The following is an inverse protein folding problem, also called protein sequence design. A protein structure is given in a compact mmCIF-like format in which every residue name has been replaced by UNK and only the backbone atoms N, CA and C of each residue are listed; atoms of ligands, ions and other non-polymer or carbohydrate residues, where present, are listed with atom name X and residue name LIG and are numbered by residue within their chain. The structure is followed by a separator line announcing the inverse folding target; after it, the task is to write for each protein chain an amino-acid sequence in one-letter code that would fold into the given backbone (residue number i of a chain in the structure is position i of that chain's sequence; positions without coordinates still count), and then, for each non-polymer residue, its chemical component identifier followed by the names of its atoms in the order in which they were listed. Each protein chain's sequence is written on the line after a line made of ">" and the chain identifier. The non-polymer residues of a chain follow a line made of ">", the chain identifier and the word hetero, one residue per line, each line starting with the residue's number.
data_IF_379292743535
#
_entry.id   IF_379292743535
#
_cell.length_a   1.000
_cell.length_b   1.000
_cell.length_c   1.000
_cell.angle_alpha   90.00
_cell.angle_beta   90.00
_cell.angle_gamma   90.00
#
_symmetry.space_group_name_H-M   'P 1'
#
loop_
_entity.id
_entity.type
_entity.pdbx_description
1 polymer ?
#
# COMPACT_ATOMS: atom_id res chain seq x y z
N UNK A 1 40.02 6.02 26.59
CA UNK A 1 38.42 6.01 27.23
C UNK A 1 37.97 7.04 25.74
N UNK A 2 38.81 8.60 25.52
CA UNK A 2 37.94 9.12 24.34
C UNK A 2 38.06 8.03 22.90
N UNK A 3 39.17 6.80 22.86
CA UNK A 3 39.09 6.00 20.87
C UNK A 3 37.96 5.55 21.38
N UNK A 4 37.72 5.24 22.72
CA UNK A 4 36.87 3.70 22.79
C UNK A 4 35.54 4.60 22.54
N UNK A 5 35.27 5.49 23.06
CA UNK A 5 33.85 5.95 23.16
C UNK A 5 33.29 6.41 21.77
N UNK A 6 34.65 7.15 20.89
CA UNK A 6 34.29 7.15 19.28
C UNK A 6 34.28 6.35 18.85
N UNK A 7 34.64 5.29 18.89
CA UNK A 7 34.86 4.04 18.24
C UNK A 7 33.45 3.23 18.51
N UNK A 8 32.43 3.22 19.72
CA UNK A 8 31.27 3.04 20.05
C UNK A 8 30.74 3.66 19.41
N UNK A 9 30.38 5.37 19.42
CA UNK A 9 29.58 5.78 18.71
C UNK A 9 29.45 6.05 17.02
N UNK A 10 31.21 5.44 16.70
CA UNK A 10 30.73 5.23 15.21
C UNK A 10 30.24 3.78 14.80
N UNK A 11 30.13 2.63 15.76
CA UNK A 11 30.05 1.62 15.36
C UNK A 11 28.37 1.45 15.78
N UNK A 12 27.77 2.37 16.58
CA UNK A 12 26.47 2.73 16.77
C UNK A 12 25.75 3.41 15.69
N UNK A 13 26.82 4.56 15.27
CA UNK A 13 26.22 5.41 13.45
C UNK A 13 25.59 4.00 13.11
N UNK A 14 26.90 2.92 12.46
CA UNK A 14 27.15 1.81 11.60
C UNK A 14 25.66 1.18 11.67
N UNK A 15 25.43 0.92 12.51
CA UNK A 15 24.20 -0.25 12.94
C UNK A 15 22.54 0.49 12.57
N UNK A 16 22.69 1.54 13.10
CA UNK A 16 21.47 2.88 12.67
C UNK A 16 21.39 2.74 11.50
N UNK A 17 22.38 2.71 10.51
CA UNK A 17 22.65 3.08 8.90
C UNK A 17 21.89 1.81 8.64
N UNK A 18 21.95 0.60 8.81
CA UNK A 18 22.60 -0.62 8.40
C UNK A 18 20.85 -0.92 8.56
N UNK A 19 20.26 -0.49 10.09
CA UNK A 19 18.94 -0.63 10.24
C UNK A 19 17.57 -0.18 9.14
N UNK A 20 18.13 1.52 9.13
CA UNK A 20 17.37 2.05 8.41
C UNK A 20 17.51 1.44 6.92
N UNK A 21 18.57 1.19 6.15
CA UNK A 21 18.88 0.29 4.65
C UNK A 21 17.77 -0.99 5.10
N UNK A 22 17.46 -1.31 5.80
CA UNK A 22 16.95 -2.81 6.16
C UNK A 22 15.42 -2.48 6.20
N UNK A 23 15.10 -1.41 7.04
CA UNK A 23 14.01 -1.43 7.09
C UNK A 23 13.54 -0.37 5.72
N UNK A 24 14.03 0.42 4.55
CA UNK A 24 13.54 0.89 3.45
C UNK A 24 13.89 -0.36 2.30
N UNK A 25 14.30 -1.76 2.35
CA UNK A 25 13.95 -2.58 1.84
C UNK A 25 12.92 -3.39 2.14
N UNK A 26 12.96 -3.53 2.98
CA UNK A 26 11.61 -3.87 3.52
C UNK A 26 10.07 -3.41 3.19
N UNK A 27 10.30 -2.43 3.34
CA UNK A 27 8.94 -1.16 2.85
C UNK A 27 9.02 -1.95 1.37
N UNK A 28 9.77 -1.87 0.55
CA UNK A 28 10.11 -1.64 -1.00
C UNK A 28 9.20 -3.21 -1.29
N UNK A 29 9.72 -4.01 -0.55
CA UNK A 29 9.23 -5.57 -0.93
C UNK A 29 7.40 -5.43 -0.98
N UNK A 30 7.19 -5.31 0.67
CA UNK A 30 5.75 -4.64 0.86
C UNK A 30 4.72 -4.34 0.19
N UNK A 31 5.23 -2.83 -0.63
CA UNK A 31 4.46 -2.21 -1.34
C UNK A 31 4.70 -2.76 -3.28
N UNK A 32 5.61 -3.36 -3.33
CA UNK A 32 5.98 -4.45 -4.61
C UNK A 32 4.68 -5.43 -4.47
N UNK A 33 4.80 -5.99 -3.55
CA UNK A 33 3.70 -7.15 -2.95
C UNK A 33 2.06 -6.69 -3.11
N UNK A 34 1.97 -5.43 -2.44
CA UNK A 34 0.59 -5.00 -2.35
C UNK A 34 0.04 -4.07 -3.59
N UNK A 35 0.94 -3.95 -4.42
CA UNK A 35 0.36 -3.32 -5.81
C UNK A 35 -0.05 -4.40 -6.97
N UNK A 36 1.03 -5.77 -6.52
CA UNK A 36 0.65 -6.37 -7.31
C UNK A 36 -0.61 -6.93 -6.81
N UNK A 37 -1.24 -7.13 -5.71
CA UNK A 37 -2.51 -7.53 -4.90
C UNK A 37 -3.68 -6.71 -5.74
N UNK A 38 -3.01 -4.93 -5.17
CA UNK A 38 -3.81 -4.45 -5.84
C UNK A 38 -4.51 -4.62 -7.62
N UNK A 39 -4.00 -4.59 -8.24
CA UNK A 39 -3.90 -5.12 -9.24
C UNK A 39 -4.57 -6.02 -9.55
N UNK A 40 -4.71 -6.97 -9.38
CA UNK A 40 -5.51 -8.60 -9.20
C UNK A 40 -6.56 -7.51 -8.45
N UNK A 41 -7.27 -7.20 -7.10
CA UNK A 41 -8.20 -6.50 -7.03
C UNK A 41 -9.10 -5.55 -8.24
N UNK A 42 -8.15 -4.58 -8.59
CA UNK A 42 -8.74 -3.97 -9.93
C UNK A 42 -9.69 -4.76 -10.63
N UNK A 43 -8.72 -5.61 -11.35
CA UNK A 43 -8.93 -6.70 -12.58
C UNK A 43 -10.56 -7.25 -11.64
N UNK A 44 -10.27 -7.74 -11.01
CA UNK A 44 -11.86 -8.44 -10.31
C UNK A 44 -12.45 -7.51 -10.03
N UNK A 45 -12.25 -6.74 -9.78
CA UNK A 45 -13.90 -5.51 -9.16
C UNK A 45 -14.40 -4.94 -10.70
N UNK A 46 -13.32 -5.15 -11.83
CA UNK A 46 -13.83 -4.75 -12.93
C UNK A 46 -14.57 -5.48 -13.71
N UNK A 47 -14.50 -7.19 -14.10
CA UNK A 47 -15.57 -8.34 -13.78
C UNK A 47 -16.60 -8.61 -13.29
N UNK A 48 -16.76 -8.27 -11.44
CA UNK A 48 -17.71 -8.15 -11.26
C UNK A 48 -18.52 -6.74 -11.66
N UNK A 49 -17.98 -6.07 -11.91
CA UNK A 49 -18.77 -4.21 -12.45
C UNK A 49 -19.24 -4.82 -13.96
N UNK A 50 -18.76 -5.75 -14.70
CA UNK A 50 -19.31 -5.93 -16.28
C UNK A 50 -20.01 -7.31 -16.10
N UNK A 51 -20.15 -8.20 -14.69
CA UNK A 51 -21.21 -9.05 -14.68
C UNK A 51 -22.57 -8.01 -13.79
N UNK A 52 -22.13 -7.26 -12.80
CA UNK A 52 -23.50 -6.54 -12.54
C UNK A 52 -24.30 -5.55 -13.51
N UNK A 53 -23.57 -5.06 -14.42
CA UNK A 53 -24.19 -4.18 -15.93
C UNK A 53 -24.75 -5.04 -16.69
N UNK A 54 -24.21 -6.30 -16.88
CA UNK A 54 -25.31 -7.71 -17.90
C UNK A 54 -26.64 -7.97 -17.02
N UNK A 55 -26.73 -8.02 -15.50
CA UNK A 55 -27.79 -8.74 -14.99
C UNK A 55 -28.65 -7.53 -14.39
N UNK A 56 -28.36 -6.22 -13.77
CA UNK A 56 -29.30 -5.48 -13.38
C UNK A 56 -30.66 -4.71 -14.64
N UNK A 57 -30.53 -4.88 -15.95
CA UNK A 57 -31.13 -4.73 -16.81
C UNK A 57 -32.62 -5.89 -16.70
N UNK A 58 -32.88 -6.40 -16.00
CA UNK A 58 -33.73 -7.71 -15.90
C UNK A 58 -34.36 -7.37 -14.00
N UNK A 59 -34.00 -6.81 -13.31
CA UNK A 59 -34.91 -6.52 -12.22
C UNK A 59 -34.35 -5.71 -11.20
N UNK A 60 -33.51 -4.76 -11.61
CA UNK A 60 -33.28 -3.65 -10.56
C UNK A 60 -32.33 -3.94 -9.33
N UNK A 61 -32.26 -5.26 -8.81
CA UNK A 61 -31.87 -5.96 -7.59
C UNK A 61 -30.46 -6.55 -8.04
N UNK A 62 -29.22 -6.19 -7.10
CA UNK A 62 -28.41 -6.77 -6.99
C UNK A 62 -27.85 -8.52 -6.12
N UNK A 63 -27.91 -9.37 -7.10
CA UNK A 63 -27.91 -11.15 -6.76
C UNK A 63 -26.90 -11.06 -5.60
N UNK A 64 -27.53 -12.23 -4.41
CA UNK A 64 -26.62 -12.29 -3.53
C UNK A 64 -25.12 -12.77 -3.98
N UNK A 65 -24.99 -13.30 -5.12
CA UNK A 65 -23.93 -14.12 -5.76
C UNK A 65 -22.94 -12.83 -5.66
N UNK A 66 -23.16 -11.52 -6.65
CA UNK A 66 -22.41 -10.20 -6.59
C UNK A 66 -21.94 -9.90 -5.22
N UNK A 67 -23.17 -9.49 -4.31
CA UNK A 67 -23.01 -9.15 -3.17
C UNK A 67 -22.00 -10.00 -2.32
N UNK A 68 -21.80 -11.34 -2.56
CA UNK A 68 -20.89 -12.10 -1.99
C UNK A 68 -19.42 -11.76 -2.38
N UNK A 69 -19.29 -11.82 -3.65
CA UNK A 69 -17.68 -11.17 -4.12
C UNK A 69 -17.40 -9.86 -3.53
N UNK A 70 -18.42 -9.11 -4.37
CA UNK A 70 -18.05 -7.68 -3.65
C UNK A 70 -17.54 -7.41 -2.15
N UNK A 71 -18.49 -8.47 -1.51
CA UNK A 71 -17.78 -8.61 0.15
C UNK A 71 -16.27 -8.98 0.23
N UNK A 72 -16.22 -9.84 -0.74
CA UNK A 72 -14.63 -10.82 -0.40
C UNK A 72 -13.70 -9.45 -1.04
N UNK A 73 -13.70 -8.69 -2.12
CA UNK A 73 -13.10 -8.02 -2.62
C UNK A 73 -13.28 -6.71 -1.32
N UNK A 74 -13.78 -6.22 -0.51
CA UNK A 74 -13.94 -5.44 0.45
C UNK A 74 -12.95 -5.71 1.38
N UNK A 75 -13.00 -7.13 1.79
CA UNK A 75 -12.47 -8.05 3.02
C UNK A 75 -11.00 -7.98 1.99
N UNK A 76 -10.49 -8.16 0.97
CA UNK A 76 -9.03 -8.20 0.67
C UNK A 76 -8.52 -7.04 0.47
N UNK A 77 -9.09 -5.76 0.17
CA UNK A 77 -9.08 -4.35 0.12
C UNK A 77 -8.46 -4.05 1.73
N UNK A 78 -9.41 -4.31 2.48
CA UNK A 78 -9.00 -3.97 3.92
C UNK A 78 -7.71 -4.52 4.21
N UNK A 79 -7.76 -5.65 4.11
CA UNK A 79 -5.70 -6.53 4.68
C UNK A 79 -5.02 -5.56 3.90
N UNK A 80 -4.92 -4.73 2.61
CA UNK A 80 -4.27 -4.10 1.92
C UNK A 80 -4.23 -2.78 2.61
N UNK A 81 -5.12 -2.15 3.58
CA UNK A 81 -5.23 -1.22 4.39
C UNK A 81 -4.46 -1.48 5.62
N UNK A 82 -4.64 -2.36 6.11
CA UNK A 82 -4.07 -2.81 7.17
C UNK A 82 -2.40 -2.84 7.31
N UNK A 83 -1.84 -3.21 6.28
CA UNK A 83 -0.66 -3.52 5.34
C UNK A 83 -0.05 -1.66 5.63
N UNK A 84 -0.67 -0.83 4.93
CA UNK A 84 -0.56 0.50 5.07
C UNK A 84 -0.55 0.91 6.39
N UNK A 85 -1.07 0.30 7.40
CA UNK A 85 -1.08 1.05 9.18
C UNK A 85 0.39 -0.06 9.13
N UNK A 86 0.57 -0.78 9.21
CA UNK A 86 1.64 -1.57 9.97
C UNK A 86 3.41 -0.88 9.41
N UNK A 87 3.15 -0.48 7.89
CA UNK A 87 4.05 0.36 7.19
C UNK A 87 4.23 1.76 8.11
N UNK A 88 2.83 2.20 8.20
CA UNK A 88 3.02 3.72 8.99
C UNK A 88 3.99 3.37 10.20
N UNK A 89 3.37 2.27 11.18
CA UNK A 89 3.75 2.06 12.34
C UNK A 89 5.40 1.78 12.39
N UNK A 90 6.22 1.04 11.19
CA UNK A 90 7.29 0.69 10.84
C UNK A 90 8.52 1.69 10.86
N UNK A 91 7.63 2.77 9.58
CA UNK A 91 7.61 4.46 9.38
C UNK A 91 8.39 4.94 11.05
N UNK A 92 7.35 5.14 12.20
CA UNK A 92 7.75 5.37 12.41
C UNK A 92 8.35 5.68 14.07
N UNK A 93 8.89 3.86 14.03
CA UNK A 93 9.72 3.59 14.78
C UNK A 93 11.11 3.62 14.71
N UNK A 94 11.19 3.58 13.06
CA UNK A 94 12.53 3.68 12.45
C UNK A 94 13.21 4.88 12.74
N UNK A 95 12.16 6.52 12.61
CA UNK A 95 12.41 7.82 12.71
C UNK A 95 12.96 8.50 11.23
N UNK A 96 13.49 7.73 10.04
CA UNK A 96 14.46 7.73 8.90
C UNK A 96 14.17 9.28 8.13
N UNK A 97 12.76 9.18 8.02
CA UNK A 97 12.33 10.26 6.58
C UNK A 97 10.82 10.91 7.56
N UNK A 98 10.94 11.84 7.10
CA UNK A 98 9.86 13.02 6.70
C UNK A 98 8.84 12.45 5.81
N UNK A 99 9.53 12.42 4.47
CA UNK A 99 9.03 12.10 3.73
C UNK A 99 8.35 10.81 3.59
N UNK A 100 8.19 10.02 3.51
CA UNK A 100 7.52 8.61 3.41
C UNK A 100 6.23 8.73 4.42
N UNK A 101 6.10 8.70 5.52
CA UNK A 101 5.18 8.64 6.45
C UNK A 101 3.87 9.46 6.04
N UNK A 102 3.99 11.02 5.27
CA UNK A 102 2.44 11.35 4.83
C UNK A 102 2.07 10.98 3.27
N UNK A 103 2.91 10.10 2.52
CA UNK A 103 2.66 9.30 1.52
C UNK A 103 2.03 8.27 1.68
N UNK A 104 2.53 7.59 3.15
CA UNK A 104 1.51 6.33 3.59
C UNK A 104 0.56 6.64 4.04
N UNK A 105 0.37 7.42 4.73
CA UNK A 105 -0.68 7.87 5.13
C UNK A 105 -1.95 8.15 4.40
N UNK A 106 -1.45 8.54 2.62
CA UNK A 106 -2.47 8.94 2.05
C UNK A 106 -2.73 7.79 1.25
N UNK A 107 -1.99 6.74 1.11
CA UNK A 107 -2.19 5.53 0.83
C UNK A 107 -3.30 5.05 1.68
N UNK A 108 -3.10 4.98 3.02
CA UNK A 108 -4.09 4.12 3.70
C UNK A 108 -5.31 4.72 4.05
N UNK A 109 -5.49 5.90 3.56
CA UNK A 109 -6.39 7.15 3.46
C UNK A 109 -7.33 6.67 2.02
N UNK A 110 -6.85 6.64 1.18
CA UNK A 110 -7.24 6.08 -0.18
C UNK A 110 -7.55 4.72 -0.46
N UNK A 111 -7.25 3.30 0.28
CA UNK A 111 -7.60 1.90 0.45
C UNK A 111 -8.88 1.87 1.40
N UNK A 112 -8.83 2.64 2.48
CA UNK A 112 -10.12 3.09 3.55
C UNK A 112 -11.26 3.71 2.73
N UNK A 113 -10.95 4.34 1.66
CA UNK A 113 -12.43 5.29 0.65
C UNK A 113 -12.65 3.91 -0.18
N UNK A 114 -11.45 2.73 -0.69
CA UNK A 114 -12.25 1.91 -1.53
C UNK A 114 -12.98 0.50 -0.67
N UNK A 115 -12.28 0.50 0.46
CA UNK A 115 -13.06 -0.63 1.17
C UNK A 115 -14.63 0.06 1.53
N UNK A 116 -14.34 1.45 1.96
CA UNK A 116 -15.76 1.89 2.30
C UNK A 116 -17.01 1.70 1.24
N UNK A 117 -16.36 2.30 0.26
CA UNK A 117 -17.11 2.39 -0.86
C UNK A 117 -17.49 0.83 -1.86
N UNK A 118 -16.65 -0.15 -1.25
CA UNK A 118 -17.19 -1.68 -1.49
C UNK A 118 -18.31 -2.17 -0.86
N UNK A 119 -18.04 -1.68 0.48
CA UNK A 119 -18.99 -2.26 1.38
C UNK A 119 -20.12 -1.69 0.84
N UNK A 120 -20.52 -0.33 0.25
CA UNK A 120 -21.65 -0.21 -0.36
C UNK A 120 -22.07 -0.43 -1.70
N UNK A 121 -21.20 -1.70 -2.32
CA UNK A 121 -21.24 -2.28 -3.25
C UNK A 121 -21.51 -1.55 -4.25
N UNK A 122 -20.42 -0.78 -4.37
CA UNK A 122 -19.87 0.01 -5.61
C UNK A 122 -18.84 -0.20 -6.21
N UNK A 123 -19.18 -0.78 -7.78
CA UNK A 123 -17.96 -1.31 -8.22
C UNK A 123 -17.78 -1.08 -9.48
N UNK A 124 -18.56 0.70 -9.89
CA UNK A 124 -18.14 1.21 -11.34
C UNK A 124 -16.83 2.24 -11.53
N UNK A 125 -17.16 3.19 -12.64
CA UNK A 125 -16.41 4.21 -12.94
C UNK A 125 -15.48 4.53 -11.72
N UNK A 126 -16.32 4.80 -10.26
CA UNK A 126 -15.73 5.84 -9.30
C UNK A 126 -14.78 4.88 -9.16
N UNK A 127 -15.05 3.58 -8.84
CA UNK A 127 -14.51 2.37 -7.93
C UNK A 127 -13.51 2.33 -8.71
N UNK A 128 -13.18 2.12 -9.70
CA UNK A 128 -12.32 1.93 -10.93
C UNK A 128 -10.79 2.99 -10.61
N UNK A 129 -11.39 4.46 -10.98
CA UNK A 129 -10.86 5.55 -10.64
C UNK A 129 -10.15 5.13 -9.36
N UNK A 130 -10.53 5.04 -7.85
CA UNK A 130 -10.78 4.72 -7.07
C UNK A 130 -8.83 3.86 -6.70
N UNK A 131 -9.21 2.67 -7.33
CA UNK A 131 -8.75 1.46 -7.02
C UNK A 131 -7.03 2.00 -7.93
N UNK A 132 -7.63 2.32 -9.08
CA UNK A 132 -6.37 2.86 -9.72
C UNK A 132 -5.35 3.77 -9.47
N UNK A 133 -6.43 4.87 -8.67
CA UNK A 133 -5.52 5.58 -7.99
C UNK A 133 -4.19 4.86 -6.90
N UNK A 134 -4.57 3.99 -5.98
CA UNK A 134 -4.13 3.45 -5.27
C UNK A 134 -2.39 2.81 -5.61
N UNK A 135 -3.18 2.18 -6.90
CA UNK A 135 -1.63 1.89 -7.85
C UNK A 135 -0.78 2.54 -8.24
N UNK A 136 -1.43 3.64 -8.43
CA UNK A 136 -0.72 5.08 -8.59
C UNK A 136 0.32 5.63 -7.95
N UNK A 137 -0.10 5.31 -6.77
CA UNK A 137 0.28 5.59 -5.46
C UNK A 137 1.45 4.78 -5.38
N UNK A 138 1.01 2.87 -5.00
CA UNK A 138 2.01 2.35 -4.75
C UNK A 138 3.40 2.40 -5.75
N UNK A 139 2.79 2.81 -7.34
CA UNK A 139 3.92 3.05 -7.76
C UNK A 139 4.78 3.96 -7.55
N UNK A 140 4.54 5.18 -7.00
CA UNK A 140 4.83 6.23 -6.77
C UNK A 140 6.26 6.11 -5.29
N UNK A 141 5.12 5.29 -4.84
CA UNK A 141 5.85 4.56 -3.42
C UNK A 141 7.12 3.86 -3.29
N UNK A 142 7.10 2.56 -4.42
CA UNK A 142 7.89 1.94 -4.92
C UNK A 142 9.28 2.70 -5.52
N UNK A 143 8.72 3.53 -6.24
CA UNK A 143 10.37 4.39 -7.10
C UNK A 143 10.91 5.07 -6.34
N UNK A 144 10.13 5.59 -5.38
CA UNK A 144 10.72 6.42 -4.41
C UNK A 144 11.86 5.98 -3.56
N UNK A 145 11.40 4.65 -3.48
CA UNK A 145 11.97 4.05 -2.34
C UNK A 145 12.83 3.10 -2.76
N UNK A 146 12.91 2.75 -3.72
CA UNK A 146 13.98 2.02 -5.06
C UNK A 146 15.69 3.59 -5.67
N UNK A 147 14.65 4.38 -5.58
CA UNK A 147 15.90 5.63 -5.87
C UNK A 147 16.73 5.79 -4.62
N UNK A 148 15.97 5.90 -3.34
CA UNK A 148 16.35 5.91 -1.96
C UNK A 148 17.77 5.40 -1.56
N UNK A 149 17.57 3.80 -1.87
CA UNK A 149 17.77 2.84 -1.70
C UNK A 149 19.38 2.90 -2.48
N UNK A 150 18.74 3.19 -4.14
CA UNK A 150 20.14 3.68 -4.79
C UNK A 150 21.06 4.49 -4.12
N UNK A 151 20.73 5.45 -4.24
CA UNK A 151 20.87 6.68 -3.79
C UNK A 151 22.35 6.28 -2.65
N UNK A 152 21.85 5.93 -1.23
CA UNK A 152 22.32 5.51 -0.20
C UNK A 152 23.61 4.31 -0.42
N UNK A 153 23.49 3.25 -1.24
CA UNK A 153 24.38 2.56 -1.86
C UNK A 153 24.92 3.06 -2.44
N UNK A 154 24.99 3.77 -3.75
CA UNK A 154 25.71 4.14 -4.71
C UNK A 154 26.25 5.74 -4.14
N UNK A 155 26.36 6.57 -2.97
CA UNK A 155 26.76 7.42 -2.52
C UNK A 155 27.98 7.09 -1.61
N UNK A 156 28.03 5.95 -1.15
CA UNK A 156 29.24 5.15 -0.05
C UNK A 156 29.09 5.81 1.70
#
# INVERSE_FOLDING_TARGET
>A
LEAAKKDLDEALAQLRKELQDEVLRSLEERFTAMLARQRELTSNTETVDRTRQKIITASGALPSALIGKIGELAVAESELELEAVDALKLLAEDGTTAVFPPMVEQLRDELRDVVAGLRENQTGARMNSAQKGVEDLLTLLINALRKTIEIKEGGG
#
